data_IF_843790401289
#
_entry.id   IF_843790401289
#
_cell.length_a   1.000
_cell.length_b   1.000
_cell.length_c   1.000
_cell.angle_alpha   90.00
_cell.angle_beta   90.00
_cell.angle_gamma   90.00
#
_symmetry.space_group_name_H-M   'P 1'
#
loop_
_entity.id
_entity.type
_entity.pdbx_description
1 polymer ?
#
# COMPACT_ATOMS: atom_id res chain seq x y z
N UNK A 1 50.09 11.34 49.87
CA UNK A 1 48.65 11.00 49.50
C UNK A 1 48.60 10.59 48.04
N UNK A 2 49.19 8.79 48.10
CA UNK A 2 48.70 8.14 47.01
C UNK A 2 47.17 7.93 46.14
N UNK A 3 46.57 8.12 45.61
CA UNK A 3 45.37 7.89 45.04
C UNK A 3 45.22 6.22 44.45
N UNK A 4 44.99 5.30 44.98
CA UNK A 4 44.64 4.14 44.70
C UNK A 4 43.57 4.25 43.02
N UNK A 5 44.23 3.55 42.01
CA UNK A 5 43.16 3.85 41.13
C UNK A 5 42.73 2.51 40.97
N UNK A 6 41.10 2.02 41.19
CA UNK A 6 40.88 0.48 41.61
C UNK A 6 40.82 0.24 39.88
N UNK A 7 41.39 -0.69 39.58
CA UNK A 7 41.62 -1.31 38.46
C UNK A 7 39.84 -2.09 38.39
N UNK A 8 39.02 -1.04 37.29
CA UNK A 8 38.28 -2.14 37.29
C UNK A 8 38.28 -3.68 36.08
N UNK A 9 38.58 -4.78 36.80
CA UNK A 9 38.59 -5.79 36.40
C UNK A 9 36.89 -6.42 35.35
N UNK A 10 36.77 -6.02 34.22
CA UNK A 10 35.66 -6.22 33.73
C UNK A 10 35.54 -7.63 33.34
N UNK A 11 34.32 -8.19 33.83
CA UNK A 11 33.74 -9.31 34.12
C UNK A 11 33.82 -10.18 32.74
N UNK A 12 34.65 -11.57 32.54
CA UNK A 12 34.66 -11.96 31.17
C UNK A 12 32.99 -12.60 30.91
N UNK A 13 32.35 -12.36 29.99
CA UNK A 13 30.78 -12.87 29.84
C UNK A 13 31.41 -14.48 30.07
N UNK A 14 30.25 -15.38 30.54
CA UNK A 14 30.32 -16.62 30.12
C UNK A 14 29.95 -17.35 28.07
N UNK A 15 30.04 -18.60 28.14
CA UNK A 15 29.99 -18.75 26.73
C UNK A 15 28.62 -18.37 26.36
N UNK A 16 27.52 -19.08 27.45
CA UNK A 16 26.09 -18.38 27.02
C UNK A 16 25.45 -17.29 26.83
N UNK A 17 26.35 -16.21 27.78
CA UNK A 17 25.99 -15.32 27.84
C UNK A 17 26.66 -14.35 26.39
N UNK A 18 27.81 -14.78 25.93
CA UNK A 18 27.68 -14.78 24.44
C UNK A 18 27.09 -15.24 23.45
N UNK A 19 26.80 -16.52 23.42
CA UNK A 19 25.37 -16.75 22.53
C UNK A 19 24.16 -16.36 22.73
N UNK A 20 24.11 -16.04 23.94
CA UNK A 20 22.45 -15.06 24.21
C UNK A 20 22.76 -13.75 23.28
N UNK A 21 23.45 -13.21 23.25
CA UNK A 21 24.15 -11.62 23.51
C UNK A 21 23.90 -11.44 22.15
N UNK A 22 25.11 -12.68 21.18
CA UNK A 22 24.14 -12.66 19.44
C UNK A 22 23.28 -12.87 19.03
N UNK A 23 22.39 -13.95 19.59
CA UNK A 23 21.76 -14.07 19.10
C UNK A 23 20.47 -12.92 19.14
N UNK A 24 20.52 -12.22 20.33
CA UNK A 24 19.52 -10.74 20.56
C UNK A 24 20.26 -9.99 19.51
N UNK A 25 21.57 -9.80 19.52
CA UNK A 25 21.91 -8.68 17.93
C UNK A 25 21.39 -9.31 16.57
N UNK A 26 21.46 -10.61 16.28
CA UNK A 26 21.20 -11.25 15.14
C UNK A 26 19.67 -11.09 15.31
N UNK A 27 18.45 -11.17 15.79
CA UNK A 27 17.22 -10.66 16.05
C UNK A 27 16.91 -9.09 15.95
N UNK A 28 17.77 -8.36 16.43
CA UNK A 28 17.70 -7.25 15.92
C UNK A 28 18.06 -6.27 14.65
N UNK A 29 19.01 -7.07 14.65
CA UNK A 29 19.43 -6.50 12.99
C UNK A 29 18.41 -7.16 11.96
N UNK A 30 17.78 -8.26 11.69
CA UNK A 30 17.17 -8.94 11.20
C UNK A 30 15.59 -7.99 11.26
N UNK A 31 15.17 -8.14 12.83
CA UNK A 31 13.88 -6.64 12.38
C UNK A 31 14.10 -5.35 12.13
N UNK A 32 15.45 -4.85 12.03
CA UNK A 32 15.75 -3.62 11.58
C UNK A 32 15.91 -3.52 9.92
N UNK A 33 16.31 -4.81 9.67
CA UNK A 33 16.70 -4.76 8.21
C UNK A 33 14.90 -5.21 7.89
N UNK A 34 14.32 -5.63 8.12
CA UNK A 34 12.75 -5.94 7.29
C UNK A 34 11.81 -4.37 8.53
N UNK A 35 12.18 -3.90 9.43
CA UNK A 35 11.26 -3.04 9.26
C UNK A 35 11.43 -1.41 8.27
N UNK A 36 13.24 -1.95 8.10
CA UNK A 36 13.63 -0.53 6.92
C UNK A 36 12.68 -1.16 5.56
N UNK A 37 12.84 -2.56 4.60
CA UNK A 37 12.31 -2.82 3.79
C UNK A 37 10.78 -2.41 3.70
N UNK A 38 9.72 -2.38 4.96
CA UNK A 38 8.71 -1.87 4.85
C UNK A 38 8.60 -0.36 4.87
N UNK A 39 9.32 0.77 5.62
CA UNK A 39 9.41 1.68 5.68
C UNK A 39 10.13 2.04 4.03
N UNK A 40 11.14 2.17 3.51
CA UNK A 40 11.33 2.03 2.24
C UNK A 40 10.00 1.98 1.12
N UNK A 41 9.21 0.63 1.40
CA UNK A 41 8.54 0.09 0.70
C UNK A 41 6.77 1.30 0.70
N UNK A 42 6.90 2.14 1.92
CA UNK A 42 5.96 2.93 2.21
C UNK A 42 6.13 4.65 1.33
N UNK A 43 7.16 4.61 1.00
CA UNK A 43 7.22 6.06 0.49
C UNK A 43 6.23 5.84 -1.38
N UNK A 44 6.30 7.05 -1.32
CA UNK A 44 5.40 7.32 -3.03
C UNK A 44 6.71 7.04 -4.03
N UNK A 45 6.43 6.18 -4.79
CA UNK A 45 7.03 5.64 -6.49
C UNK A 45 6.74 6.04 -7.22
N UNK A 46 6.38 7.12 -8.08
CA UNK A 46 5.86 7.57 -9.17
C UNK A 46 6.72 7.71 -10.28
N UNK A 47 7.32 7.15 -11.21
CA UNK A 47 8.13 7.54 -12.07
C UNK A 47 7.75 7.22 -13.10
N UNK A 48 7.08 8.27 -14.14
CA UNK A 48 6.62 8.00 -15.51
C UNK A 48 4.83 8.96 -15.15
N UNK A 49 4.08 8.32 -16.11
CA UNK A 49 2.74 9.02 -16.79
C UNK A 49 1.77 7.50 -16.79
N UNK A 50 1.13 7.60 -15.49
CA UNK A 50 0.72 6.61 -15.61
C UNK A 50 -0.67 6.22 -16.18
N UNK A 51 -1.30 5.41 -16.97
CA UNK A 51 -2.63 5.23 -18.04
C UNK A 51 -3.84 5.48 -17.18
N UNK A 52 -3.65 4.36 -16.05
CA UNK A 52 -4.12 4.08 -15.15
C UNK A 52 -4.43 4.69 -13.57
N UNK A 53 -5.50 4.87 -12.87
CA UNK A 53 -5.22 4.49 -11.45
C UNK A 53 -6.00 3.26 -10.43
N UNK A 54 -5.20 2.97 -9.91
CA UNK A 54 -6.01 1.53 -8.90
C UNK A 54 -6.09 2.25 -7.50
N UNK A 55 -7.50 2.56 -7.31
CA UNK A 55 -7.48 2.50 -5.61
C UNK A 55 -8.06 1.16 -4.40
N UNK A 56 -7.15 0.54 -4.21
CA UNK A 56 -7.50 -0.54 -3.53
C UNK A 56 -8.61 -0.95 -2.43
N UNK A 57 -9.43 -0.83 -2.17
CA UNK A 57 -10.57 -1.05 -1.18
C UNK A 57 -9.70 -1.08 0.39
N UNK A 58 -10.58 -1.77 1.28
CA UNK A 58 -9.91 -1.77 2.59
C UNK A 58 -10.77 -2.28 3.78
N UNK A 59 -12.09 -1.13 3.80
CA UNK A 59 -13.59 -1.55 4.81
C UNK A 59 -13.97 -0.38 4.36
N UNK A 60 -15.77 -0.89 4.40
CA UNK A 60 -16.88 0.30 4.90
C UNK A 60 -17.38 -0.27 6.05
N UNK A 61 -17.75 0.96 6.50
CA UNK A 61 -18.61 1.43 7.85
C UNK A 61 -19.54 0.77 7.31
N UNK A 62 -20.34 0.13 8.92
CA UNK A 62 -22.00 -0.19 9.11
C UNK A 62 -22.95 1.03 8.77
N UNK A 63 -22.40 2.27 8.51
CA UNK A 63 -23.34 3.83 7.88
C UNK A 63 -22.71 3.63 6.35
N UNK A 64 -22.37 2.60 5.78
CA UNK A 64 -21.93 2.76 3.86
C UNK A 64 -21.13 3.74 4.15
N UNK A 65 -20.36 4.53 4.95
CA UNK A 65 -19.34 5.51 4.60
C UNK A 65 -18.17 4.68 4.42
N UNK A 66 -16.60 4.97 3.80
CA UNK A 66 -15.38 4.39 3.56
C UNK A 66 -14.82 4.74 5.21
N UNK A 67 -14.34 3.65 5.46
CA UNK A 67 -13.34 3.98 6.87
C UNK A 67 -12.37 4.58 6.78
N UNK A 68 -11.63 5.22 7.99
CA UNK A 68 -10.39 6.33 7.88
C UNK A 68 -9.55 6.03 7.20
N UNK A 69 -9.18 4.14 6.76
CA UNK A 69 -7.98 4.05 6.26
C UNK A 69 -8.66 4.25 4.50
N UNK A 70 -9.74 3.95 4.17
CA UNK A 70 -10.06 4.62 3.15
C UNK A 70 -10.25 5.56 2.53
N UNK A 71 -10.43 6.29 3.31
CA UNK A 71 -10.94 7.81 3.30
C UNK A 71 -9.00 8.55 2.61
N UNK A 72 -8.09 7.91 3.80
CA UNK A 72 -6.68 8.48 3.31
C UNK A 72 -6.24 8.19 1.62
N UNK A 73 -6.98 6.65 1.60
CA UNK A 73 -6.81 6.42 -0.04
C UNK A 73 -7.20 7.22 -0.71
N UNK A 74 -8.61 7.72 -0.98
CA UNK A 74 -9.59 8.22 -1.41
C UNK A 74 -9.19 9.77 -1.85
N UNK A 75 -8.73 10.05 -0.28
CA UNK A 75 -8.36 11.61 -0.85
C UNK A 75 -7.06 11.78 -1.38
N UNK A 76 -6.24 10.87 -1.20
CA UNK A 76 -4.87 10.87 -1.72
C UNK A 76 -4.81 10.64 -3.38
N UNK A 77 -6.24 10.00 -3.50
CA UNK A 77 -6.37 9.52 -4.81
C UNK A 77 -7.18 10.98 -5.96
N UNK A 78 -7.65 12.18 -4.75
CA UNK A 78 -8.22 12.97 -5.13
C UNK A 78 -7.43 14.30 -5.81
N UNK A 79 -6.35 13.88 -4.48
CA UNK A 79 -4.73 15.39 -4.43
C UNK A 79 -4.21 14.79 -6.37
N UNK A 80 -4.19 14.08 -6.41
CA UNK A 80 -3.43 13.06 -7.67
C UNK A 80 -4.44 13.59 -8.92
N UNK A 81 -5.80 13.67 -8.39
CA UNK A 81 -6.51 13.96 -10.42
C UNK A 81 -6.62 15.47 -10.12
N UNK A 82 -6.36 15.84 -9.27
CA UNK A 82 -5.91 17.28 -9.33
C UNK A 82 -5.33 17.78 -10.33
N UNK A 83 -4.18 17.28 -10.65
CA UNK A 83 -3.37 17.14 -11.78
C UNK A 83 -3.74 16.65 -12.97
N UNK A 84 -3.95 15.03 -12.91
CA UNK A 84 -4.16 14.68 -13.87
C UNK A 84 -6.19 13.98 -14.02
N UNK A 85 -6.72 15.46 -14.08
CA UNK A 85 -8.00 14.95 -14.34
C UNK A 85 -9.02 14.22 -15.64
N UNK A 86 -8.48 13.88 -16.66
CA UNK A 86 -8.41 12.95 -17.46
C UNK A 86 -8.28 11.49 -17.05
N UNK A 87 -7.55 11.04 -15.64
CA UNK A 87 -7.23 9.67 -15.80
C UNK A 87 -8.16 8.42 -15.07
N UNK A 88 -8.34 7.47 -15.95
CA UNK A 88 -8.98 6.77 -15.44
C UNK A 88 -9.05 6.37 -13.93
N UNK A 89 -9.71 5.49 -13.49
CA UNK A 89 -9.64 5.43 -11.85
C UNK A 89 -10.53 3.91 -11.85
N UNK A 90 -10.01 2.83 -11.25
CA UNK A 90 -10.22 1.71 -11.02
C UNK A 90 -10.80 1.74 -9.56
N UNK A 91 -11.59 1.64 -8.98
CA UNK A 91 -12.14 1.60 -7.56
C UNK A 91 -12.21 0.02 -7.41
N UNK A 92 -11.28 -1.04 -6.94
CA UNK A 92 -11.40 -2.17 -6.83
C UNK A 92 -11.85 -2.52 -5.01
N UNK A 93 -12.68 -3.89 -4.79
CA UNK A 93 -12.50 -4.17 -3.61
C UNK A 93 -14.60 -4.76 -3.56
N UNK A 94 -14.30 -5.91 -3.33
CA UNK A 94 -15.97 -6.77 -3.44
C UNK A 94 -16.11 -6.31 -1.62
N UNK A 95 -17.36 -7.01 -1.34
CA UNK A 95 -18.04 -6.79 -0.28
C UNK A 95 -18.27 -7.73 1.04
N UNK A 96 -17.37 -6.72 1.74
CA UNK A 96 -16.73 -7.67 3.52
C UNK A 96 -18.17 -8.23 4.17
N UNK A 97 -18.41 -9.19 5.07
CA UNK A 97 -19.07 -10.12 5.70
C UNK A 97 -20.29 -9.02 6.49
N UNK A 98 -19.66 -7.80 7.26
CA UNK A 98 -20.22 -6.94 7.88
C UNK A 98 -20.66 -5.38 7.18
N UNK A 99 -20.29 -5.73 6.07
CA UNK A 99 -20.70 -4.00 5.20
C UNK A 99 -21.47 -3.92 4.18
N UNK A 100 -22.48 -2.81 4.60
CA UNK A 100 -23.69 -2.57 3.47
C UNK A 100 -23.56 -2.83 2.10
N UNK A 101 -22.25 -2.43 1.53
CA UNK A 101 -22.04 -2.11 0.08
C UNK A 101 -20.65 -2.65 -0.02
N UNK A 102 -20.99 -2.90 -1.35
CA UNK A 102 -18.91 -3.24 -1.67
C UNK A 102 -18.30 -2.25 -1.35
N UNK A 103 -16.87 -2.25 -1.39
CA UNK A 103 -16.40 -1.15 -0.94
C UNK A 103 -15.73 -0.35 -2.61
N UNK A 104 -15.93 -1.25 -3.95
CA UNK A 104 -15.94 -0.34 -5.12
C UNK A 104 -16.76 0.40 -5.00
N UNK A 105 -18.01 0.18 -4.40
CA UNK A 105 -19.47 1.42 -4.92
C UNK A 105 -18.61 2.24 -3.57
N UNK A 106 -18.53 2.16 -2.02
CA UNK A 106 -18.81 3.15 -1.05
C UNK A 106 -17.31 3.93 -1.97
N UNK A 107 -16.02 3.41 -2.58
CA UNK A 107 -15.24 4.58 -3.28
C UNK A 107 -15.88 5.36 -4.15
N UNK A 108 -16.26 4.63 -5.28
CA UNK A 108 -17.07 5.24 -6.88
C UNK A 108 -17.94 6.26 -5.99
N UNK A 109 -19.19 6.33 -5.12
CA UNK A 109 -20.07 7.81 -4.84
C UNK A 109 -18.74 8.46 -4.27
N UNK A 110 -18.36 8.14 -2.84
CA UNK A 110 -17.10 9.05 -2.60
C UNK A 110 -16.36 9.90 -3.46
N UNK A 111 -15.37 9.72 -4.55
CA UNK A 111 -15.36 10.05 -5.83
C UNK A 111 -15.79 10.85 -6.29
N UNK A 112 -17.36 10.33 -7.05
CA UNK A 112 -18.39 11.11 -7.52
C UNK A 112 -18.70 12.42 -6.70
N UNK A 113 -18.71 12.54 -5.49
CA UNK A 113 -19.31 13.21 -4.49
C UNK A 113 -18.22 14.18 -4.22
N UNK A 114 -16.92 14.26 -4.71
CA UNK A 114 -16.00 14.68 -4.42
C UNK A 114 -15.51 15.48 -5.86
N UNK A 115 -16.49 15.27 -6.95
CA UNK A 115 -16.08 15.99 -8.59
C UNK A 115 -15.53 15.08 -9.21
N UNK A 116 -15.49 13.94 -9.27
CA UNK A 116 -14.54 12.98 -10.05
C UNK A 116 -15.92 12.75 -11.18
N UNK A 117 -15.53 12.74 -12.22
CA UNK A 117 -16.52 12.47 -13.48
C UNK A 117 -17.11 10.94 -13.32
N UNK A 118 -18.10 10.22 -12.96
CA UNK A 118 -18.72 8.70 -12.68
C UNK A 118 -17.90 8.05 -13.96
N UNK A 119 -18.01 8.55 -15.61
CA UNK A 119 -17.55 7.70 -16.70
C UNK A 119 -16.16 7.61 -16.69
N UNK A 120 -15.50 8.06 -15.98
CA UNK A 120 -13.93 8.06 -15.69
C UNK A 120 -13.30 6.76 -14.83
N UNK A 121 -14.70 5.91 -13.77
CA UNK A 121 -14.35 5.37 -12.66
C UNK A 121 -15.03 4.16 -13.05
N UNK A 122 -13.96 3.13 -12.72
CA UNK A 122 -14.34 1.55 -13.36
C UNK A 122 -14.33 1.12 -12.09
N UNK A 123 -15.63 0.06 -11.77
CA UNK A 123 -15.50 -0.46 -10.28
C UNK A 123 -15.22 -1.97 -10.65
N UNK A 124 -14.57 -2.37 -10.19
CA UNK A 124 -14.14 -4.04 -9.89
C UNK A 124 -14.50 -4.26 -8.36
N UNK A 125 -15.82 -5.02 -8.20
CA UNK A 125 -16.52 -5.27 -7.26
C UNK A 125 -16.75 -7.17 -6.59
N UNK A 126 -15.71 -7.52 -7.39
CA UNK A 126 -15.94 -9.09 -7.55
C UNK A 126 -14.77 -9.70 -6.33
N UNK A 127 -13.60 -8.80 -5.97
CA UNK A 127 -12.48 -9.33 -4.95
C UNK A 127 -12.81 -9.35 -3.90
N UNK A 128 -12.06 -10.57 -3.63
CA UNK A 128 -12.19 -10.59 -1.99
C UNK A 128 -10.88 -10.68 -0.86
N UNK A 129 -9.85 -10.34 -1.65
CA UNK A 129 -8.11 -10.04 -1.06
C UNK A 129 -7.63 -9.35 -2.41
N UNK A 130 -6.28 -9.25 -2.05
CA UNK A 130 -5.28 -8.21 -2.53
C UNK A 130 -4.85 -8.97 -3.87
N UNK A 131 -4.93 -10.12 -4.08
CA UNK A 131 -4.18 -10.45 -5.06
C UNK A 131 -5.42 -10.61 -5.92
N UNK A 132 -6.70 -10.95 -5.85
CA UNK A 132 -7.87 -10.66 -6.62
C UNK A 132 -7.86 -9.24 -7.61
N UNK A 133 -7.98 -8.35 -6.07
CA UNK A 133 -8.00 -6.82 -6.77
C UNK A 133 -7.20 -6.61 -7.82
N UNK A 134 -5.40 -7.16 -7.60
CA UNK A 134 -4.80 -6.99 -8.26
C UNK A 134 -4.73 -7.63 -9.72
N UNK A 135 -5.28 -8.85 -10.00
CA UNK A 135 -5.49 -9.35 -11.11
C UNK A 135 -7.17 -9.25 -12.13
N UNK A 136 -8.06 -8.95 -11.00
CA UNK A 136 -9.20 -8.40 -11.55
C UNK A 136 -9.58 -7.06 -12.39
N UNK A 137 -8.30 -6.25 -11.73
CA UNK A 137 -8.52 -5.28 -12.35
C UNK A 137 -7.29 -4.82 -13.53
N UNK A 138 -6.74 -5.23 -13.61
CA UNK A 138 -5.83 -6.13 -14.83
C UNK A 138 -6.82 -6.21 -16.30
N UNK A 139 -7.51 -7.72 -15.58
CA UNK A 139 -8.80 -8.04 -16.93
C UNK A 139 -9.36 -6.91 -16.98
N UNK A 140 -9.96 -6.25 -15.91
CA UNK A 140 -11.04 -4.78 -16.58
C UNK A 140 -10.32 -3.95 -17.49
N UNK A 141 -9.37 -3.75 -17.27
CA UNK A 141 -8.80 -2.34 -17.67
C UNK A 141 -8.49 -2.71 -18.89
N UNK A 142 -8.01 -4.55 -18.90
CA UNK A 142 -7.43 -4.71 -20.78
C UNK A 142 -9.48 -5.03 -21.66
N UNK A 143 -10.01 -5.84 -20.54
CA UNK A 143 -11.59 -5.35 -21.51
C UNK A 143 -12.16 -4.09 -22.29
N UNK A 144 -11.58 -2.97 -21.26
CA UNK A 144 -11.71 -1.67 -21.31
C UNK A 144 -10.92 -1.24 -22.64
N UNK A 145 -10.11 -2.29 -23.16
CA UNK A 145 -9.51 -1.71 -24.28
C UNK A 145 -7.91 -0.97 -23.55
N UNK A 146 -7.27 -1.03 -22.71
CA UNK A 146 -6.22 -0.75 -21.79
C UNK A 146 -5.16 -1.41 -22.18
N UNK A 147 -4.16 -0.62 -22.19
CA UNK A 147 -2.58 -1.90 -22.94
C UNK A 147 -2.05 -1.78 -21.32
N UNK A 148 -2.44 -2.95 -21.11
CA UNK A 148 -1.71 -3.51 -19.40
C UNK A 148 -0.49 -3.63 -19.48
N UNK A 149 0.16 -3.65 -20.49
CA UNK A 149 1.78 -3.22 -20.22
C UNK A 149 2.35 -2.10 -20.13
N UNK A 150 1.36 -1.25 -20.14
CA UNK A 150 1.81 0.40 -19.81
C UNK A 150 2.13 0.68 -17.96
N UNK A 151 2.39 2.01 -17.78
CA UNK A 151 2.69 1.53 -16.16
C UNK A 151 0.86 1.97 -15.57
N UNK A 152 0.70 1.51 -14.57
CA UNK A 152 -0.51 1.60 -13.85
C UNK A 152 0.08 2.57 -11.79
N UNK A 153 -0.69 3.23 -11.78
CA UNK A 153 -0.67 3.90 -10.51
C UNK A 153 -1.66 3.15 -9.33
N UNK A 154 -1.05 2.36 -8.42
CA UNK A 154 -1.97 1.75 -6.94
C UNK A 154 -1.88 2.51 -6.20
N UNK A 155 -3.04 2.73 -5.81
CA UNK A 155 -2.77 3.41 -4.50
C UNK A 155 -3.28 2.84 -2.94
N UNK A 156 -2.73 2.84 -2.59
CA UNK A 156 -3.12 2.36 -0.79
C UNK A 156 -2.25 2.80 -0.02
N UNK A 157 -2.51 2.42 1.68
CA UNK A 157 -1.79 2.76 2.28
C UNK A 157 -0.05 2.11 2.60
N UNK A 158 0.48 2.87 3.33
CA UNK A 158 2.06 2.88 3.15
C UNK A 158 2.23 1.63 3.53
N UNK A 159 1.67 1.18 4.84
CA UNK A 159 2.29 -0.08 5.26
C UNK A 159 1.66 -1.74 4.31
N UNK A 160 0.61 -1.12 3.36
CA UNK A 160 0.66 -2.33 2.58
C UNK A 160 0.62 -2.47 1.04
N UNK A 161 1.94 -1.63 0.29
CA UNK A 161 2.38 -1.52 -0.33
C UNK A 161 3.46 -2.03 -1.19
N UNK A 162 3.91 -2.14 0.42
CA UNK A 162 5.12 -3.86 0.35
C UNK A 162 4.44 -4.82 -0.02
N UNK A 163 3.49 -5.19 0.65
CA UNK A 163 2.60 -6.60 -0.25
C UNK A 163 2.27 -6.24 -1.54
N UNK A 164 1.85 -4.86 -1.63
CA UNK A 164 0.85 -5.05 -3.47
C UNK A 164 2.00 -5.38 -4.19
N UNK A 165 3.09 -4.54 -3.82
CA UNK A 165 4.69 -5.03 -5.31
C UNK A 165 4.97 -6.10 -5.17
N UNK A 166 4.66 -6.93 -4.21
CA UNK A 166 5.08 -8.36 -3.93
C UNK A 166 4.03 -8.91 -4.69
N UNK A 167 2.72 -9.20 -4.71
CA UNK A 167 1.80 -9.39 -5.27
C UNK A 167 1.51 -9.39 -6.93
N UNK A 168 2.04 -7.98 -7.27
CA UNK A 168 1.97 -7.37 -8.85
C UNK A 168 3.05 -8.14 -9.33
N UNK A 169 4.72 -7.89 -8.68
CA UNK A 169 5.33 -8.86 -9.38
C UNK A 169 5.17 -10.47 -9.76
N UNK A 170 4.54 -11.04 -8.94
CA UNK A 170 3.55 -12.23 -9.76
C UNK A 170 3.07 -12.35 -10.55
N UNK A 171 1.76 -11.60 -10.61
CA UNK A 171 0.48 -10.95 -11.49
C UNK A 171 1.54 -11.01 -12.97
N UNK A 172 2.01 -9.70 -12.49
CA UNK A 172 3.15 -9.28 -13.92
C UNK A 172 3.73 -10.53 -14.93
N UNK A 173 4.22 -11.40 -14.08
CA UNK A 173 5.28 -12.46 -14.66
C UNK A 173 4.37 -13.27 -15.34
N UNK A 174 2.88 -13.46 -14.99
CA UNK A 174 1.98 -14.59 -15.18
C UNK A 174 1.48 -13.48 -17.08
N UNK A 175 1.55 -12.04 -16.73
CA UNK A 175 0.74 -11.94 -18.17
C UNK A 175 1.08 -10.49 -18.60
N UNK A 176 1.87 -9.64 -17.27
CA UNK A 176 1.90 -8.35 -17.61
C UNK A 176 3.25 -7.75 -17.59
N UNK A 177 3.76 -6.58 -18.46
CA UNK A 177 5.47 -6.07 -18.14
C UNK A 177 5.26 -4.87 -17.65
N UNK A 178 3.90 -4.19 -17.23
CA UNK A 178 3.78 -3.08 -16.41
C UNK A 178 4.52 -2.48 -15.12
N UNK A 179 5.05 -1.11 -14.64
CA UNK A 179 5.92 -0.93 -13.44
C UNK A 179 4.42 -0.70 -13.06
N UNK A 180 4.56 -1.15 -11.94
CA UNK A 180 3.60 -0.37 -10.78
C UNK A 180 4.29 0.78 -9.82
N UNK A 181 3.50 2.08 -9.96
CA UNK A 181 3.47 3.13 -9.40
C UNK A 181 2.63 3.19 -7.96
N UNK A 182 3.32 3.33 -7.05
CA UNK A 182 2.14 3.54 -6.06
C UNK A 182 2.23 4.70 -5.34
N UNK A 183 1.50 5.30 -4.62
CA UNK A 183 0.86 6.06 -3.82
C UNK A 183 0.34 6.06 -2.68
N UNK A 184 1.18 6.62 -1.53
CA UNK A 184 0.96 6.09 0.09
C UNK A 184 -0.36 6.68 0.39
N UNK A 185 -1.53 6.33 0.89
CA UNK A 185 -2.93 7.49 1.61
C UNK A 185 -2.46 7.40 3.05
N UNK A 186 -1.46 8.56 3.42
CA UNK A 186 -1.75 9.15 4.57
C UNK A 186 -0.92 11.23 4.22
N UNK A 187 -1.73 11.47 4.20
CA UNK A 187 -1.02 13.09 4.99
C UNK A 187 -0.77 12.62 6.06
N UNK A 188 0.93 13.21 6.54
CA UNK A 188 1.09 13.68 7.66
C UNK A 188 0.25 15.04 8.19
N UNK A 189 -0.79 15.37 8.88
CA UNK A 189 -1.22 15.98 8.92
C UNK A 189 -0.16 16.91 9.70
N UNK A 190 0.41 17.96 9.12
CA UNK A 190 1.04 18.28 10.11
C UNK A 190 0.23 19.93 10.68
N UNK A 191 0.29 19.48 11.68
CA UNK A 191 -0.42 20.21 12.77
C UNK A 191 0.67 21.61 12.48
#
# INVERSE_FOLDING_TARGET
>A
MKRQISSYKGRKLCLWQKLLLSAVLAGAVTFAGLFGAVLYGSYDHIQGDPRAMVVLGCQVMPDGEPSILLRDRLDRALDYLEDHPDLTVVVSGGQGPDEPTTEAQAMHDYLVAHGVNSGQILLEDQSHNTDQNLRYTIELLAEEGYDTTEDILVVSNGFHLTRVRMLWSRAARARVSATVMVLAGSKVVSV
#
